data_IF_190889160075
#
_entry.id   IF_190889160075
#
_cell.length_a   1.000
_cell.length_b   1.000
_cell.length_c   1.000
_cell.angle_alpha   90.00
_cell.angle_beta   90.00
_cell.angle_gamma   90.00
#
_symmetry.space_group_name_H-M   'P 1'
#
loop_
_entity.id
_entity.type
_entity.pdbx_description
1 polymer ?
#
# COMPACT_ATOMS: atom_id res chain seq x y z
N UNK A 1 -19.04 7.09 5.41
CA UNK A 1 -19.13 6.33 6.74
C UNK A 1 -19.87 7.08 7.38
N UNK A 2 -19.99 8.45 7.95
CA UNK A 2 -20.86 8.90 9.60
C UNK A 2 -22.26 8.74 9.20
N UNK A 3 -22.81 9.14 7.43
CA UNK A 3 -23.83 8.69 7.22
C UNK A 3 -24.79 7.39 7.02
N UNK A 4 -23.86 6.39 6.88
CA UNK A 4 -24.19 4.94 6.89
C UNK A 4 -24.52 4.88 8.56
N UNK A 5 -23.71 5.25 9.61
CA UNK A 5 -23.91 4.74 10.67
C UNK A 5 -25.54 5.24 11.38
N UNK A 6 -25.50 6.96 10.99
CA UNK A 6 -26.66 7.80 11.05
C UNK A 6 -27.92 6.96 10.60
N UNK A 7 -27.98 6.12 9.49
CA UNK A 7 -29.24 5.51 8.59
C UNK A 7 -29.46 4.59 9.26
N UNK A 8 -28.42 3.53 9.86
CA UNK A 8 -28.48 2.40 10.39
C UNK A 8 -29.30 2.54 11.86
N UNK A 9 -28.67 3.43 12.40
CA UNK A 9 -29.00 3.67 13.73
C UNK A 9 -30.87 4.37 13.67
N UNK A 10 -30.99 5.55 13.13
CA UNK A 10 -32.14 5.63 12.65
C UNK A 10 -33.34 4.45 11.77
N UNK A 11 -32.68 3.84 11.50
CA UNK A 11 -33.52 2.42 11.14
C UNK A 11 -33.66 1.36 12.24
N UNK A 12 -32.65 1.33 12.80
CA UNK A 12 -33.25 0.82 14.43
C UNK A 12 -33.97 1.50 15.27
N UNK A 13 -34.08 2.76 15.41
CA UNK A 13 -34.75 3.57 16.49
C UNK A 13 -36.08 3.86 16.08
N UNK A 14 -36.47 3.44 14.70
CA UNK A 14 -37.73 3.59 13.94
C UNK A 14 -38.24 2.09 13.97
N UNK A 15 -38.12 0.81 14.19
CA UNK A 15 -38.28 -0.25 14.34
C UNK A 15 -38.45 -0.62 16.04
N UNK A 16 -37.48 0.11 17.14
CA UNK A 16 -37.58 0.33 18.54
C UNK A 16 -38.89 0.83 18.72
N UNK A 17 -39.27 2.10 18.20
CA UNK A 17 -40.63 2.91 18.16
C UNK A 17 -41.85 1.88 18.15
N UNK A 18 -41.82 1.02 16.54
CA UNK A 18 -42.90 0.80 16.41
C UNK A 18 -43.32 -0.66 17.24
N UNK A 19 -42.32 -1.39 17.82
CA UNK A 19 -42.65 -2.33 18.58
C UNK A 19 -42.73 -1.79 19.72
N UNK A 20 -42.36 -1.20 20.36
CA UNK A 20 -42.63 -0.92 21.80
C UNK A 20 -44.00 0.43 21.56
N UNK A 21 -44.40 0.82 20.73
CA UNK A 21 -46.09 1.30 20.38
C UNK A 21 -47.30 0.55 20.65
N UNK A 22 -46.79 -0.72 19.59
CA UNK A 22 -47.65 -2.01 19.47
C UNK A 22 -47.71 -2.62 20.98
N UNK A 23 -46.42 -2.93 21.47
CA UNK A 23 -46.53 -3.89 22.88
C UNK A 23 -47.57 -2.43 24.37
N UNK A 24 -46.86 -1.32 23.91
CA UNK A 24 -47.33 0.00 24.96
C UNK A 24 -49.21 0.15 25.18
N UNK A 25 -49.79 -0.27 23.61
CA UNK A 25 -50.96 0.15 23.38
C UNK A 25 -51.53 -1.47 23.69
N UNK A 26 -51.25 -2.63 23.56
CA UNK A 26 -51.57 -3.83 24.10
C UNK A 26 -51.47 -4.05 25.46
N UNK A 27 -50.60 -3.77 26.36
CA UNK A 27 -50.20 -3.25 28.07
C UNK A 27 -51.46 -2.17 28.38
N UNK A 28 -52.04 -1.17 27.86
CA UNK A 28 -52.83 -0.45 28.14
C UNK A 28 -54.35 -1.15 28.00
N UNK A 29 -54.29 -1.17 26.63
CA UNK A 29 -55.59 -2.64 26.73
C UNK A 29 -56.01 -3.29 27.80
N UNK A 30 -54.96 -4.18 27.96
CA UNK A 30 -55.21 -5.12 28.84
C UNK A 30 -55.33 -4.81 30.35
N UNK A 31 -54.98 -3.66 30.70
CA UNK A 31 -54.86 -3.21 31.88
C UNK A 31 -56.00 -2.13 31.81
N UNK A 32 -57.08 -1.40 31.04
CA UNK A 32 -58.17 -1.27 31.08
C UNK A 32 -59.20 -1.90 31.44
N UNK A 33 -58.86 -3.38 30.43
CA UNK A 33 -59.88 -4.61 30.60
C UNK A 33 -60.16 -4.92 31.71
N UNK A 34 -58.81 -5.17 32.64
CA UNK A 34 -58.85 -5.47 33.90
C UNK A 34 -59.38 -4.71 34.93
N UNK A 35 -59.13 -3.33 34.85
CA UNK A 35 -59.36 -2.33 35.74
C UNK A 35 -60.78 -2.24 35.22
N UNK A 36 -62.20 -2.42 34.44
CA UNK A 36 -62.69 -2.50 34.12
C UNK A 36 -63.65 -3.84 34.58
N UNK A 37 -63.12 -4.98 34.23
CA UNK A 37 -63.64 -6.37 35.26
C UNK A 37 -63.68 -6.05 36.76
N UNK A 38 -62.70 -5.60 37.34
CA UNK A 38 -62.48 -5.05 38.71
C UNK A 38 -63.28 -4.09 39.29
N UNK A 39 -63.60 -2.95 38.85
CA UNK A 39 -64.81 -2.07 38.97
C UNK A 39 -66.37 -2.87 38.92
N UNK A 40 -66.55 -3.51 38.12
CA UNK A 40 -68.03 -4.05 37.92
C UNK A 40 -67.72 -5.05 38.85
N UNK A 41 -67.20 -6.21 39.05
CA UNK A 41 -66.97 -6.77 40.39
C UNK A 41 -67.53 -6.79 41.55
N UNK A 42 -66.61 -5.60 42.08
CA UNK A 42 -66.85 -4.80 43.07
C UNK A 42 -68.33 -4.24 43.21
N UNK A 43 -68.62 -3.82 42.52
CA UNK A 43 -70.11 -3.20 42.33
C UNK A 43 -70.89 -3.81 42.00
N UNK A 44 -70.58 -5.03 41.75
CA UNK A 44 -71.91 -6.06 41.58
C UNK A 44 -71.64 -6.97 43.30
N UNK A 45 -70.57 -7.07 44.01
CA UNK A 45 -70.22 -7.64 44.98
C UNK A 45 -71.28 -6.47 46.45
N UNK A 46 -71.51 -5.43 45.83
CA UNK A 46 -72.44 -4.38 46.78
C UNK A 46 -73.69 -4.76 46.91
N UNK A 47 -74.47 -4.96 45.67
CA UNK A 47 -75.19 -5.16 45.00
C UNK A 47 -76.63 -5.51 46.07
N UNK A 48 -77.17 -5.11 46.39
CA UNK A 48 -78.66 -5.72 47.17
C UNK A 48 -80.07 -5.88 46.61
N UNK A 49 -80.50 -6.69 46.51
CA UNK A 49 -81.77 -6.67 45.45
C UNK A 49 -82.73 -6.43 46.42
N UNK A 50 -82.69 -5.87 47.79
CA UNK A 50 -83.94 -4.99 48.42
C UNK A 50 -84.06 -3.74 47.99
N UNK A 51 -82.81 -2.97 47.82
CA UNK A 51 -82.87 -1.38 47.40
C UNK A 51 -83.69 -1.42 46.26
N UNK A 52 -83.67 -2.08 45.05
CA UNK A 52 -83.95 -1.67 43.68
C UNK A 52 -85.40 -3.01 43.45
N UNK A 53 -86.61 -2.67 42.53
CA UNK A 53 -87.25 -3.15 42.30
C UNK A 53 -86.45 -3.63 40.78
N UNK A 54 -87.31 -5.20 40.22
CA UNK A 54 -87.20 -6.12 39.30
C UNK A 54 -87.56 -5.55 38.46
N UNK A 55 -88.05 -4.27 37.89
CA UNK A 55 -88.64 -3.23 36.52
C UNK A 55 -87.60 -2.28 36.21
N UNK A 56 -87.76 -2.06 35.09
CA UNK A 56 -87.02 -1.00 34.08
C UNK A 56 -86.63 0.68 35.34
N UNK A 57 -87.40 0.90 35.74
CA UNK A 57 -87.06 2.02 36.88
C UNK A 57 -86.10 1.28 37.84
N UNK A 58 -86.10 0.33 38.35
CA UNK A 58 -85.13 -0.09 39.49
C UNK A 58 -83.50 -0.35 38.42
N UNK A 59 -84.02 -0.74 37.46
CA UNK A 59 -82.73 -1.04 36.32
C UNK A 59 -81.60 0.13 36.22
N UNK A 60 -82.73 1.19 36.01
CA UNK A 60 -82.29 2.24 35.44
C UNK A 60 -81.70 3.32 37.25
N UNK A 61 -82.39 3.19 37.97
CA UNK A 61 -82.01 3.71 39.41
C UNK A 61 -80.64 3.07 39.82
N UNK A 62 -80.48 1.83 39.46
CA UNK A 62 -78.96 0.89 39.54
C UNK A 62 -77.66 1.84 38.94
N UNK A 63 -78.38 1.43 37.01
CA UNK A 63 -77.37 2.29 36.59
C UNK A 63 -77.02 3.35 37.05
N UNK A 64 -77.54 4.33 37.02
CA UNK A 64 -77.82 5.83 38.01
C UNK A 64 -76.35 5.83 39.40
N UNK A 65 -76.78 4.63 40.12
CA UNK A 65 -75.73 4.67 41.22
C UNK A 65 -74.65 3.72 40.85
N UNK A 66 -74.42 3.08 39.39
CA UNK A 66 -72.76 3.02 38.95
C UNK A 66 -72.59 3.81 37.80
N UNK A 67 -73.06 5.20 37.75
CA UNK A 67 -72.54 6.14 36.98
C UNK A 67 -72.36 5.88 35.75
N UNK A 68 -73.88 5.07 35.44
CA UNK A 68 -74.36 4.76 33.94
C UNK A 68 -74.04 3.84 33.12
N UNK A 69 -73.55 2.92 33.91
CA UNK A 69 -73.39 1.54 33.74
C UNK A 69 -75.19 0.94 32.77
N UNK A 70 -74.31 -0.01 31.66
CA UNK A 70 -76.12 -0.62 31.34
C UNK A 70 -76.52 -1.93 32.46
N UNK A 71 -77.69 -1.69 33.12
CA UNK A 71 -77.83 -2.52 33.96
C UNK A 71 -78.82 -3.48 33.27
N UNK A 72 -78.93 -5.15 33.55
CA UNK A 72 -79.95 -5.92 33.03
C UNK A 72 -80.26 -6.99 33.86
N UNK A 73 -81.54 -7.04 34.08
CA UNK A 73 -82.52 -7.75 35.36
C UNK A 73 -82.80 -8.97 34.22
N UNK A 74 -82.56 -10.44 34.71
CA UNK A 74 -82.76 -11.43 33.94
C UNK A 74 -83.27 -12.76 35.27
N UNK A 75 -84.05 -13.69 34.57
CA UNK A 75 -84.27 -14.54 35.32
C UNK A 75 -83.67 -15.46 35.50
N UNK A 76 -83.99 -16.80 36.34
CA UNK A 76 -82.94 -17.66 36.47
C UNK A 76 -82.66 -18.26 35.04
N UNK A 77 -82.88 -18.67 33.97
CA UNK A 77 -82.90 -19.02 32.54
C UNK A 77 -81.85 -17.98 31.33
N UNK A 78 -82.08 -16.49 31.88
CA UNK A 78 -81.27 -15.55 31.32
C UNK A 78 -82.44 -14.90 30.03
N UNK A 79 -83.35 -15.15 30.46
CA UNK A 79 -84.34 -14.10 29.65
C UNK A 79 -84.77 -13.01 30.58
N UNK A 80 -84.60 -11.69 29.56
CA UNK A 80 -84.66 -10.17 30.57
C UNK A 80 -85.75 -9.79 30.93
N UNK A 81 -85.92 -9.53 32.13
CA UNK A 81 -87.11 -9.36 32.94
C UNK A 81 -87.00 -7.19 32.61
N UNK A 82 -85.88 -6.58 32.83
CA UNK A 82 -85.37 -5.19 32.74
C UNK A 82 -84.26 -4.67 31.92
N UNK A 83 -83.98 -3.90 31.07
CA UNK A 83 -82.61 -3.18 30.92
C UNK A 83 -82.95 -1.68 30.94
N UNK A 84 -81.41 -0.75 31.47
CA UNK A 84 -81.61 0.53 31.73
C UNK A 84 -81.38 0.87 30.71
N UNK A 85 -80.93 0.78 29.11
CA UNK A 85 -80.72 1.14 28.15
C UNK A 85 -81.43 1.11 27.20
N UNK A 86 -82.53 0.35 27.33
CA UNK A 86 -83.51 -0.21 25.85
C UNK A 86 -84.90 -0.36 26.16
N UNK A 87 -86.07 0.26 26.04
CA UNK A 87 -87.44 -0.07 26.52
C UNK A 87 -87.72 -1.15 25.75
N UNK A 88 -87.29 -1.82 24.53
CA UNK A 88 -87.83 -3.08 24.11
C UNK A 88 -86.40 -3.76 23.70
N UNK A 89 -86.11 -4.38 25.19
CA UNK A 89 -84.86 -5.10 25.65
C UNK A 89 -84.95 -6.76 24.34
N UNK A 90 -83.98 -7.23 23.62
CA UNK A 90 -84.09 -8.63 23.70
C UNK A 90 -83.98 -9.54 24.61
N UNK A 91 -85.14 -10.46 23.87
CA UNK A 91 -85.57 -10.77 25.53
C UNK A 91 -85.21 -12.23 25.64
N UNK A 92 -84.47 -12.82 25.12
CA UNK A 92 -83.80 -13.89 25.12
C UNK A 92 -82.13 -13.66 25.08
N UNK A 93 -81.22 -13.70 26.38
CA UNK A 93 -80.10 -13.25 26.46
C UNK A 93 -79.03 -15.36 27.11
N UNK A 94 -79.69 -15.87 26.76
CA UNK A 94 -79.07 -17.32 27.82
C UNK A 94 -78.28 -17.95 26.94
N UNK A 95 -78.19 -17.17 25.25
CA UNK A 95 -76.87 -17.77 24.44
C UNK A 95 -75.46 -16.86 25.15
N UNK A 96 -75.30 -15.77 26.10
CA UNK A 96 -74.07 -14.85 26.09
C UNK A 96 -73.57 -15.35 26.81
N UNK A 97 -71.97 -15.67 26.24
CA UNK A 97 -70.86 -16.12 27.14
C UNK A 97 -71.01 -15.99 28.76
N UNK A 98 -71.26 -14.61 29.22
CA UNK A 98 -71.04 -14.30 30.22
C UNK A 98 -72.36 -14.55 31.02
N UNK A 99 -73.27 -15.04 30.37
CA UNK A 99 -74.78 -15.84 31.48
C UNK A 99 -74.11 -17.06 31.25
N UNK A 100 -74.04 -17.97 30.33
CA UNK A 100 -73.71 -19.16 30.42
C UNK A 100 -72.78 -19.40 31.50
N UNK A 101 -71.38 -18.56 31.74
CA UNK A 101 -70.68 -18.68 32.49
C UNK A 101 -71.29 -18.51 33.76
N UNK A 102 -71.86 -17.65 34.17
CA UNK A 102 -72.84 -17.47 35.38
C UNK A 102 -73.33 -18.68 35.95
N UNK A 103 -74.20 -19.22 35.28
CA UNK A 103 -75.50 -19.83 35.35
C UNK A 103 -74.61 -21.45 35.22
N UNK A 104 -73.76 -21.67 35.21
CA UNK A 104 -72.73 -22.91 34.83
C UNK A 104 -72.00 -23.00 35.73
N UNK A 105 -71.54 -21.54 36.86
CA UNK A 105 -70.79 -21.91 38.26
C UNK A 105 -71.44 -21.60 39.26
N UNK A 106 -72.63 -22.10 38.99
CA UNK A 106 -73.92 -22.14 40.19
C UNK A 106 -74.15 -21.36 40.64
N UNK A 107 -75.07 -21.58 42.03
CA UNK A 107 -75.60 -20.41 42.45
C UNK A 107 -74.48 -19.39 43.33
N UNK A 108 -74.59 -18.27 43.03
CA UNK A 108 -73.90 -16.97 43.21
C UNK A 108 -72.21 -17.13 42.12
N UNK A 109 -72.53 -18.14 41.01
CA UNK A 109 -71.70 -17.96 39.53
C UNK A 109 -71.66 -16.52 39.32
N UNK A 110 -70.05 -16.40 38.98
CA UNK A 110 -69.88 -15.12 38.32
C UNK A 110 -69.52 -15.24 36.94
N UNK A 111 -70.06 -14.40 35.30
CA UNK A 111 -69.56 -14.52 34.61
C UNK A 111 -69.38 -13.19 33.51
N UNK A 112 -67.84 -13.41 33.20
CA UNK A 112 -67.52 -12.17 32.77
C UNK A 112 -67.25 -12.22 30.82
N UNK A 113 -67.25 -11.09 29.90
CA UNK A 113 -66.91 -11.25 28.51
C UNK A 113 -67.09 -9.68 28.23
N UNK A 114 -65.89 -9.75 27.06
CA UNK A 114 -65.40 -8.47 26.65
C UNK A 114 -65.83 -8.36 24.94
N UNK A 115 -66.97 -7.97 24.76
CA UNK A 115 -67.45 -8.39 23.48
C UNK A 115 -68.16 -6.93 22.81
N UNK A 116 -68.61 -6.69 21.85
CA UNK A 116 -69.22 -5.82 20.98
C UNK A 116 -70.85 -6.05 21.00
N UNK A 117 -71.47 -5.20 21.44
CA UNK A 117 -72.52 -5.00 21.94
C UNK A 117 -73.89 -5.20 20.66
N UNK A 118 -74.53 -5.87 20.69
CA UNK A 118 -75.34 -6.00 19.61
C UNK A 118 -76.51 -5.26 18.98
N UNK A 119 -76.81 -3.90 20.22
CA UNK A 119 -77.49 -3.32 20.58
C UNK A 119 -76.97 -1.76 20.42
N UNK A 120 -75.38 -1.30 20.78
CA UNK A 120 -75.09 -0.38 20.87
C UNK A 120 -74.08 -0.10 19.95
N UNK A 121 -73.72 -1.38 19.40
CA UNK A 121 -72.58 -1.42 18.32
C UNK A 121 -71.03 -1.00 18.81
N UNK A 122 -70.87 -1.33 19.83
CA UNK A 122 -69.77 -0.81 20.71
C UNK A 122 -69.07 -1.72 21.57
N UNK A 123 -67.91 -2.14 21.81
CA UNK A 123 -67.36 -2.72 22.52
C UNK A 123 -67.28 -2.76 24.21
N UNK A 124 -67.77 -3.42 24.90
CA UNK A 124 -68.15 -3.29 26.38
C UNK A 124 -67.59 -4.86 26.95
N UNK A 125 -67.65 -4.63 28.29
CA UNK A 125 -67.18 -5.29 29.63
C UNK A 125 -68.48 -5.59 30.09
N UNK A 126 -68.78 -6.71 29.99
CA UNK A 126 -70.14 -7.33 30.61
C UNK A 126 -69.58 -8.34 31.95
N UNK A 127 -70.82 -7.93 33.23
CA UNK A 127 -69.79 -8.82 33.48
C UNK A 127 -72.11 -9.02 34.35
N UNK A 128 -71.95 -10.77 34.42
CA UNK A 128 -73.61 -11.09 35.39
C UNK A 128 -73.01 -12.30 36.45
N UNK A 129 -73.48 -12.06 37.29
CA UNK A 129 -73.78 -12.59 38.38
C UNK A 129 -75.06 -13.24 39.19
N UNK A 130 -75.43 -14.82 39.24
CA UNK A 130 -76.48 -15.60 39.55
C UNK A 130 -76.56 -15.37 41.17
N UNK A 131 -77.77 -14.93 41.47
CA UNK A 131 -77.78 -14.38 42.74
C UNK A 131 -79.25 -16.13 43.50
N UNK A 132 -78.08 -16.73 43.95
CA UNK A 132 -78.90 -17.81 44.76
C UNK A 132 -79.80 -18.55 43.48
N UNK A 133 -79.58 -18.31 42.43
CA UNK A 133 -80.40 -19.18 41.72
C UNK A 133 -81.69 -18.85 41.30
N UNK A 134 -82.24 -17.54 42.05
CA UNK A 134 -83.15 -16.74 41.44
C UNK A 134 -83.39 -16.26 40.81
N UNK A 135 -82.11 -15.19 40.28
CA UNK A 135 -82.38 -14.01 38.97
C UNK A 135 -80.70 -13.98 39.03
N UNK A 136 -80.88 -13.26 37.76
CA UNK A 136 -79.52 -12.84 37.14
C UNK A 136 -79.88 -11.41 36.85
N UNK A 137 -78.65 -10.67 37.61
CA UNK A 137 -78.16 -9.29 37.11
C UNK A 137 -76.86 -9.19 36.31
N UNK A 138 -76.90 -8.75 35.17
CA UNK A 138 -75.60 -8.63 34.15
C UNK A 138 -75.61 -6.51 34.33
N UNK A 139 -74.46 -5.91 34.88
CA UNK A 139 -74.15 -5.21 34.30
C UNK A 139 -72.94 -4.83 33.26
N UNK A 140 -72.55 -3.74 32.74
CA UNK A 140 -72.00 -3.52 31.51
C UNK A 140 -71.41 -1.98 31.32
N UNK A 141 -70.40 -1.99 31.05
CA UNK A 141 -69.53 -0.65 31.07
C UNK A 141 -69.36 -0.68 29.54
N UNK A 142 -68.44 0.73 28.96
CA UNK A 142 -68.18 0.27 27.59
C UNK A 142 -66.08 0.49 28.24
N UNK A 143 -65.70 0.05 27.07
CA UNK A 143 -64.32 -0.20 26.83
C UNK A 143 -63.98 0.42 25.92
N UNK A 144 -62.80 1.16 25.62
CA UNK A 144 -62.06 2.11 25.06
C UNK A 144 -61.64 1.12 23.64
N UNK A 145 -62.09 1.64 22.35
CA UNK A 145 -61.63 0.67 21.29
C UNK A 145 -60.12 0.80 20.89
N UNK A 146 -59.48 0.14 19.94
CA UNK A 146 -57.79 -0.07 20.22
C UNK A 146 -57.50 1.26 20.03
N UNK A 147 -58.13 2.29 18.86
CA UNK A 147 -58.05 3.47 17.91
C UNK A 147 -57.60 4.48 18.93
N UNK A 148 -58.76 4.23 19.92
CA UNK A 148 -58.92 5.56 20.41
C UNK A 148 -57.68 5.37 22.33
N UNK A 149 -57.04 3.89 22.24
CA UNK A 149 -56.30 3.83 23.21
C UNK A 149 -54.98 4.30 22.48
N UNK A 150 -54.77 4.04 20.99
CA UNK A 150 -53.92 4.55 20.17
C UNK A 150 -53.34 5.58 20.81
N UNK A 151 -54.20 6.69 20.06
CA UNK A 151 -54.59 8.44 19.70
C UNK A 151 -54.29 7.97 21.58
N UNK A 152 -54.87 7.93 23.06
CA UNK A 152 -54.31 8.68 24.66
C UNK A 152 -52.97 7.73 24.77
N UNK A 153 -52.51 6.91 24.25
CA UNK A 153 -50.77 6.22 24.28
C UNK A 153 -49.83 7.35 23.30
N UNK A 154 -50.41 7.99 22.53
CA UNK A 154 -49.49 9.16 21.45
C UNK A 154 -48.20 10.18 22.16
N UNK A 155 -49.14 10.79 23.11
CA UNK A 155 -48.10 11.59 24.21
C UNK A 155 -46.93 11.15 24.21
N UNK A 156 -47.20 9.73 24.71
CA UNK A 156 -45.92 8.80 25.49
C UNK A 156 -44.90 8.14 24.24
N UNK A 157 -45.41 7.86 23.62
CA UNK A 157 -45.27 7.29 22.46
C UNK A 157 -44.21 8.84 21.30
N UNK A 158 -44.48 9.56 21.44
CA UNK A 158 -43.45 10.98 20.83
C UNK A 158 -42.97 11.37 22.02
N UNK A 159 -42.74 11.35 23.55
CA UNK A 159 -41.71 11.67 24.51
C UNK A 159 -40.97 10.47 24.15
N UNK A 160 -41.15 9.50 23.89
CA UNK A 160 -40.16 8.01 23.84
C UNK A 160 -39.09 8.49 22.34
N UNK A 161 -39.90 8.76 21.29
CA UNK A 161 -39.13 8.87 20.10
C UNK A 161 -38.51 10.36 20.36
N UNK A 162 -38.28 11.32 20.80
CA UNK A 162 -37.62 12.18 21.39
C UNK A 162 -36.72 11.51 22.14
N UNK A 163 -36.63 11.22 22.72
CA UNK A 163 -35.45 10.59 24.54
C UNK A 163 -34.64 9.68 22.99
N UNK A 164 -35.11 8.80 22.05
CA UNK A 164 -34.91 7.76 21.34
C UNK A 164 -33.46 8.51 20.43
N UNK A 165 -34.02 9.23 19.68
CA UNK A 165 -33.46 11.10 18.73
C UNK A 165 -32.24 10.96 19.51
N UNK A 166 -32.14 11.83 20.92
CA UNK A 166 -31.58 12.57 21.40
C UNK A 166 -30.69 11.46 22.05
N UNK A 167 -30.65 10.53 22.47
CA UNK A 167 -30.07 9.54 22.55
C UNK A 167 -28.74 9.00 21.25
N UNK A 168 -29.41 8.55 19.87
CA UNK A 168 -28.79 8.44 18.79
C UNK A 168 -27.66 9.49 18.52
N UNK A 169 -28.20 10.92 18.64
CA UNK A 169 -27.36 11.75 18.60
C UNK A 169 -25.97 11.61 19.28
N UNK A 170 -26.72 11.48 20.77
CA UNK A 170 -25.16 11.08 21.68
C UNK A 170 -24.41 10.43 21.19
N UNK A 171 -25.04 9.57 20.68
CA UNK A 171 -24.25 7.42 20.41
C UNK A 171 -23.30 8.37 18.74
N UNK A 172 -23.43 8.78 18.41
CA UNK A 172 -23.32 9.38 16.78
C UNK A 172 -22.02 10.04 17.41
N UNK A 173 -22.07 11.18 17.99
CA UNK A 173 -20.96 12.37 18.26
C UNK A 173 -19.88 11.45 19.06
N UNK A 174 -20.47 10.60 20.34
CA UNK A 174 -19.30 9.93 20.99
C UNK A 174 -18.95 8.86 20.02
N UNK A 175 -19.29 8.55 18.93
CA UNK A 175 -18.54 7.69 17.99
C UNK A 175 -17.85 8.11 17.33
N UNK A 176 -18.20 9.23 16.83
CA UNK A 176 -17.13 9.83 15.97
C UNK A 176 -15.82 10.81 16.76
N UNK A 177 -15.89 10.84 17.67
CA UNK A 177 -14.81 11.58 18.43
C UNK A 177 -14.11 10.68 18.83
N UNK A 178 -14.70 9.76 19.58
CA UNK A 178 -13.66 8.24 19.94
C UNK A 178 -13.11 7.58 18.65
N UNK A 179 -13.29 6.91 17.90
CA UNK A 179 -13.22 5.91 16.94
C UNK A 179 -13.01 6.91 15.75
N UNK A 180 -13.50 7.36 15.15
CA UNK A 180 -13.27 8.13 13.58
C UNK A 180 -12.43 9.02 13.58
N UNK A 181 -12.45 10.31 14.57
CA UNK A 181 -11.36 11.15 14.78
C UNK A 181 -9.76 10.67 14.59
N UNK A 182 -9.62 9.71 16.07
CA UNK A 182 -8.05 9.48 16.18
C UNK A 182 -7.69 8.54 15.02
N UNK A 183 -8.81 7.66 14.20
CA UNK A 183 -8.10 7.01 13.20
C UNK A 183 -7.74 7.89 11.49
N UNK A 184 -8.56 9.05 11.83
CA UNK A 184 -8.45 9.78 10.95
C UNK A 184 -7.26 10.84 11.07
N UNK A 185 -7.02 11.01 12.00
CA UNK A 185 -5.30 11.29 12.69
C UNK A 185 -4.02 10.86 12.53
N UNK A 186 -4.17 9.46 12.51
CA UNK A 186 -3.45 8.30 12.19
C UNK A 186 -2.96 8.23 11.08
N UNK A 187 -4.10 8.39 10.10
CA UNK A 187 -4.20 8.69 8.64
C UNK A 187 -3.33 9.51 7.75
N UNK A 188 -3.31 10.72 8.60
CA UNK A 188 -2.92 12.16 7.83
C UNK A 188 -1.48 11.86 8.61
N UNK A 189 -0.88 12.02 9.83
CA UNK A 189 -0.40 11.86 10.72
C UNK A 189 0.94 10.69 9.64
N UNK A 190 0.50 9.49 9.32
CA UNK A 190 1.27 8.78 8.58
C UNK A 190 1.57 8.93 6.87
N UNK A 191 1.29 10.42 6.59
CA UNK A 191 1.43 10.67 5.20
C UNK A 191 2.52 12.05 5.80
N UNK A 192 2.04 12.75 6.55
CA UNK A 192 2.78 14.07 7.06
C UNK A 192 3.84 13.51 7.83
N UNK A 193 4.22 12.87 8.57
CA UNK A 193 4.90 12.27 9.56
C UNK A 193 6.22 11.06 9.28
N UNK A 194 7.58 10.91 9.47
CA UNK A 194 8.28 10.32 9.64
C UNK A 194 8.10 8.65 10.90
N UNK A 195 7.14 9.32 12.20
CA UNK A 195 6.91 7.94 12.51
C UNK A 195 5.21 8.51 13.05
N UNK A 196 4.31 7.40 13.25
CA UNK A 196 3.38 7.90 13.85
C UNK A 196 3.11 7.49 15.10
N UNK A 197 2.10 8.26 16.20
CA UNK A 197 2.21 7.42 17.55
C UNK A 197 0.62 7.61 17.81
N UNK A 198 0.34 6.85 18.96
CA UNK A 198 -1.78 7.09 19.37
C UNK A 198 -1.29 6.45 20.45
N UNK A 199 -2.17 7.94 20.86
CA UNK A 199 -2.57 7.46 22.87
C UNK A 199 -3.81 6.34 22.98
N UNK A 200 -4.28 5.70 21.77
CA UNK A 200 -5.22 4.25 22.09
C UNK A 200 -4.52 3.16 21.82
N UNK A 201 -4.44 2.54 23.19
CA UNK A 201 -4.52 1.00 23.05
C UNK A 201 -4.36 0.34 21.60
N UNK A 202 -6.13 0.09 21.23
CA UNK A 202 -6.17 -0.57 20.00
C UNK A 202 -5.77 0.22 18.68
N UNK A 203 -5.46 1.04 18.64
CA UNK A 203 -4.70 1.46 17.55
C UNK A 203 -3.15 1.30 17.12
N UNK A 204 -2.62 1.21 18.68
CA UNK A 204 -1.36 0.87 18.46
C UNK A 204 -0.76 -0.11 17.42
N UNK A 205 -1.19 -1.08 17.37
CA UNK A 205 -0.97 -2.00 15.77
C UNK A 205 -1.03 -1.78 14.75
N UNK A 206 -1.69 -0.91 14.69
CA UNK A 206 -2.00 -0.20 13.11
C UNK A 206 -1.19 1.05 13.15
N UNK A 207 -0.60 1.82 14.47
CA UNK A 207 0.50 2.42 14.15
C UNK A 207 2.15 1.87 14.09
N UNK A 208 2.09 0.71 14.89
CA UNK A 208 3.61 0.11 14.81
C UNK A 208 3.50 -0.69 13.45
N UNK A 209 2.55 -0.97 12.66
CA UNK A 209 2.49 -1.51 11.08
C UNK A 209 2.99 -0.45 10.27
N UNK A 210 1.95 0.73 10.59
CA UNK A 210 2.63 1.98 9.57
C UNK A 210 3.92 2.22 9.52
N UNK A 211 4.27 2.37 10.87
CA UNK A 211 5.88 3.27 11.25
C UNK A 211 7.01 1.86 10.62
N UNK A 212 6.53 0.52 10.58
CA UNK A 212 7.52 -0.36 10.37
C UNK A 212 7.33 -0.44 8.43
N UNK A 213 6.39 -0.25 7.90
CA UNK A 213 5.98 0.16 6.64
C UNK A 213 6.69 1.23 5.76
N UNK A 214 6.67 2.21 6.53
CA UNK A 214 7.56 4.23 6.68
C UNK A 214 8.66 3.73 6.29
N UNK A 215 9.38 2.60 7.48
CA UNK A 215 10.86 2.47 7.73
C UNK A 215 11.48 1.40 6.39
N UNK A 216 11.04 0.41 5.32
CA UNK A 216 10.77 -0.21 4.52
C UNK A 216 10.91 0.25 3.53
N UNK A 217 9.88 1.28 3.39
CA UNK A 217 9.89 2.40 2.28
C UNK A 217 10.76 3.05 2.04
N UNK A 218 11.75 3.52 3.24
CA UNK A 218 12.72 4.57 2.96
C UNK A 218 14.30 3.78 3.00
N UNK A 219 14.13 2.39 3.31
CA UNK A 219 15.68 1.82 3.68
C UNK A 219 15.62 1.69 1.70
N UNK A 220 14.10 1.04 1.11
CA UNK A 220 13.75 0.54 -0.28
C UNK A 220 14.18 2.04 -1.15
N UNK A 221 14.14 3.03 -0.80
CA UNK A 221 14.34 4.04 -1.11
C UNK A 221 15.49 4.51 -1.70
N UNK A 222 16.73 4.50 -0.57
CA UNK A 222 17.97 4.75 -0.19
C UNK A 222 18.67 3.56 -1.31
N UNK A 223 18.29 2.30 -1.10
CA UNK A 223 18.81 1.11 -2.22
C UNK A 223 18.33 1.76 -3.29
N UNK A 224 17.54 2.31 -4.09
CA UNK A 224 16.69 2.66 -5.48
C UNK A 224 17.79 3.82 -5.70
N UNK A 225 17.90 4.46 -4.98
CA UNK A 225 18.89 6.04 -4.80
C UNK A 225 20.06 5.59 -5.29
N UNK A 226 20.92 4.80 -4.85
CA UNK A 226 22.17 3.83 -4.89
C UNK A 226 21.95 3.59 -6.10
N UNK A 227 21.33 2.84 -6.12
CA UNK A 227 21.67 1.93 -7.74
C UNK A 227 21.26 2.82 -8.84
N UNK A 228 20.82 3.83 -8.91
CA UNK A 228 19.67 4.69 -9.94
C UNK A 228 21.38 5.64 -10.00
N UNK A 229 22.07 6.06 -8.79
CA UNK A 229 23.40 6.75 -9.12
C UNK A 229 24.15 5.99 -9.82
N UNK A 230 24.76 4.95 -9.29
CA UNK A 230 25.44 3.67 -10.23
C UNK A 230 25.27 3.80 -11.25
N UNK A 231 24.00 3.67 -12.00
CA UNK A 231 23.93 3.33 -13.23
C UNK A 231 23.39 4.52 -14.20
N UNK A 232 23.63 5.83 -13.58
CA UNK A 232 23.97 7.09 -14.08
C UNK A 232 24.70 7.13 -14.31
N UNK A 233 25.92 7.14 -13.53
CA UNK A 233 27.40 7.34 -13.68
C UNK A 233 28.08 5.99 -14.70
N UNK A 234 27.74 5.11 -15.02
CA UNK A 234 27.94 3.83 -15.51
C UNK A 234 27.63 4.14 -17.16
N UNK A 235 25.95 5.01 -17.33
CA UNK A 235 25.46 5.54 -18.89
C UNK A 235 26.43 6.62 -19.23
N UNK A 236 26.65 7.75 -18.57
CA UNK A 236 27.34 8.87 -18.89
C UNK A 236 28.85 8.43 -19.40
N UNK A 237 29.47 7.11 -18.31
CA UNK A 237 30.84 6.27 -18.98
C UNK A 237 30.70 6.18 -20.15
N UNK A 238 29.68 5.50 -20.35
CA UNK A 238 29.23 4.80 -21.80
C UNK A 238 29.49 6.08 -22.61
N UNK A 239 28.56 6.66 -22.42
CA UNK A 239 28.23 7.65 -23.70
C UNK A 239 29.49 8.76 -23.78
N UNK A 240 30.37 9.03 -22.84
CA UNK A 240 31.45 9.20 -22.99
C UNK A 240 32.79 8.66 -23.93
N UNK A 241 32.46 7.13 -23.72
CA UNK A 241 33.08 6.50 -24.26
C UNK A 241 32.81 6.48 -25.93
N UNK A 242 31.67 6.42 -26.19
CA UNK A 242 31.13 6.17 -27.82
C UNK A 242 31.73 7.40 -28.26
N UNK A 243 31.66 8.71 -27.55
CA UNK A 243 31.77 9.83 -28.31
C UNK A 243 33.11 10.20 -28.62
N UNK A 244 34.00 9.55 -27.53
CA UNK A 244 35.39 9.40 -27.62
C UNK A 244 36.11 8.66 -28.82
N UNK A 245 35.07 7.29 -28.76
CA UNK A 245 35.34 6.23 -29.73
C UNK A 245 34.95 7.05 -31.30
N UNK A 246 33.92 7.97 -31.60
CA UNK A 246 33.69 8.46 -33.25
C UNK A 246 34.50 9.35 -33.46
N UNK A 247 34.90 10.64 -32.15
CA UNK A 247 35.83 11.55 -32.66
C UNK A 247 37.12 10.99 -33.39
N UNK A 248 37.72 10.15 -32.72
CA UNK A 248 39.12 9.47 -32.74
C UNK A 248 39.04 8.23 -34.38
N UNK A 249 38.03 8.05 -34.70
CA UNK A 249 37.58 7.53 -35.74
C UNK A 249 37.52 8.21 -36.96
N UNK A 250 36.35 8.87 -36.73
CA UNK A 250 36.28 10.59 -38.09
C UNK A 250 37.88 10.62 -38.22
N UNK A 251 38.54 11.52 -37.68
CA UNK A 251 39.81 11.99 -38.02
C UNK A 251 40.90 11.52 -38.97
N UNK A 252 41.01 9.85 -38.81
CA UNK A 252 41.73 9.55 -39.67
C UNK A 252 40.85 8.41 -41.31
N UNK A 253 39.43 8.67 -40.80
CA UNK A 253 38.71 8.90 -41.85
C UNK A 253 38.43 10.44 -42.73
N UNK A 254 38.25 11.01 -42.49
CA UNK A 254 38.25 12.42 -43.14
C UNK A 254 39.72 12.95 -43.48
N UNK A 255 40.82 12.11 -43.30
CA UNK A 255 42.00 12.01 -43.92
C UNK A 255 42.23 11.67 -45.04
N UNK A 256 42.10 10.20 -44.86
CA UNK A 256 41.45 9.03 -45.81
C UNK A 256 41.08 9.66 -47.46
N UNK A 257 39.52 10.00 -47.01
CA UNK A 257 38.72 10.55 -47.68
C UNK A 257 38.98 11.71 -48.25
N UNK A 258 39.82 12.65 -47.87
CA UNK A 258 40.18 13.85 -48.43
C UNK A 258 41.12 13.58 -49.83
N UNK A 259 42.22 13.06 -49.30
CA UNK A 259 43.65 12.05 -49.77
C UNK A 259 42.72 11.35 -50.70
N UNK A 260 42.05 10.61 -50.90
CA UNK A 260 41.26 9.83 -52.29
C UNK A 260 40.98 11.31 -53.15
N UNK A 261 39.89 12.02 -52.50
CA UNK A 261 39.13 12.60 -53.20
C UNK A 261 40.25 13.67 -54.09
N UNK A 262 41.41 14.20 -53.72
CA UNK A 262 43.03 15.06 -54.13
C UNK A 262 42.88 13.89 -55.39
N UNK A 263 42.86 12.69 -55.03
CA UNK A 263 43.65 11.77 -55.86
C UNK A 263 42.77 11.63 -57.49
N UNK A 264 41.40 11.16 -57.15
CA UNK A 264 40.55 11.18 -58.11
C UNK A 264 40.11 12.87 -59.03
N UNK A 265 40.03 13.41 -58.27
CA UNK A 265 40.19 14.98 -58.94
C UNK A 265 41.70 15.09 -60.26
N UNK A 266 42.88 14.67 -59.85
CA UNK A 266 43.90 15.16 -60.97
C UNK A 266 44.77 15.99 -60.66
N UNK A 267 45.63 16.45 -61.33
CA UNK A 267 46.14 17.46 -61.12
C UNK A 267 47.58 17.71 -59.92
N UNK A 268 47.49 16.40 -59.34
CA UNK A 268 48.58 16.24 -58.22
C UNK A 268 50.28 15.74 -58.91
N UNK A 269 51.26 15.97 -58.41
CA UNK A 269 52.23 15.65 -58.84
C UNK A 269 52.86 14.27 -58.41
N UNK A 270 53.97 13.31 -59.48
CA UNK A 270 54.09 11.60 -58.40
C UNK A 270 54.23 11.79 -57.84
N UNK A 271 55.24 13.05 -56.52
CA UNK A 271 55.72 12.93 -55.42
C UNK A 271 54.49 13.24 -54.56
N UNK A 272 53.02 14.15 -54.91
CA UNK A 272 52.12 14.41 -54.12
C UNK A 272 51.23 13.17 -53.99
N UNK A 273 51.57 12.14 -54.61
CA UNK A 273 50.71 11.18 -55.33
C UNK A 273 51.04 10.00 -54.67
N UNK A 274 52.73 9.91 -54.20
CA UNK A 274 53.01 9.01 -53.07
C UNK A 274 52.79 9.21 -51.89
N UNK A 275 53.21 10.74 -51.79
CA UNK A 275 52.61 11.44 -50.24
C UNK A 275 51.21 10.73 -50.18
N UNK A 276 50.22 11.20 -50.85
CA UNK A 276 48.65 10.66 -50.25
C UNK A 276 48.56 9.34 -50.33
N UNK A 277 49.24 8.55 -50.90
CA UNK A 277 49.12 7.09 -50.88
C UNK A 277 49.70 6.51 -49.61
N UNK A 278 50.55 7.01 -49.16
CA UNK A 278 51.35 6.61 -47.90
C UNK A 278 50.62 7.12 -46.75
N UNK A 279 50.08 8.47 -46.80
CA UNK A 279 49.22 8.70 -46.19
C UNK A 279 48.04 7.80 -45.29
N UNK A 280 47.00 7.71 -46.69
CA UNK A 280 46.00 6.69 -46.57
C UNK A 280 46.15 5.35 -46.35
N UNK A 281 47.14 4.82 -46.22
CA UNK A 281 48.02 3.38 -45.61
C UNK A 281 48.08 3.78 -44.27
N UNK A 282 49.09 4.42 -43.97
CA UNK A 282 49.19 4.88 -42.55
C UNK A 282 47.66 5.53 -41.88
N UNK A 283 46.54 6.29 -42.36
CA UNK A 283 45.36 6.28 -41.51
C UNK A 283 44.79 4.88 -41.77
N UNK A 284 44.71 4.24 -42.68
CA UNK A 284 44.09 3.17 -42.86
C UNK A 284 44.20 2.07 -41.29
N UNK A 285 45.87 1.70 -41.30
CA UNK A 285 46.54 1.12 -40.19
C UNK A 285 46.11 1.67 -38.77
N UNK A 286 46.17 2.82 -38.97
CA UNK A 286 45.60 3.62 -37.44
C UNK A 286 44.25 3.01 -37.10
N UNK A 287 43.54 3.08 -38.07
CA UNK A 287 42.23 2.89 -38.09
C UNK A 287 41.77 1.12 -37.22
N UNK A 288 42.38 0.67 -38.11
CA UNK A 288 42.43 -1.11 -37.67
C UNK A 288 43.02 -1.23 -36.31
N UNK A 289 44.20 -0.37 -35.73
CA UNK A 289 44.62 -0.61 -34.59
C UNK A 289 44.19 -0.14 -33.47
N UNK A 290 43.13 1.24 -33.99
CA UNK A 290 41.55 1.47 -33.07
C UNK A 290 40.91 0.80 -32.90
N UNK A 291 40.35 0.15 -33.56
CA UNK A 291 39.37 -0.96 -33.99
C UNK A 291 39.75 -2.36 -32.95
N UNK A 292 40.75 -2.62 -33.39
CA UNK A 292 41.21 -3.83 -32.78
C UNK A 292 41.47 -3.71 -31.05
N UNK A 293 42.10 -2.19 -30.64
CA UNK A 293 41.89 -2.04 -29.07
C UNK A 293 40.29 -2.03 -28.17
N UNK A 294 39.43 -1.54 -29.75
CA UNK A 294 37.91 -1.62 -29.05
C UNK A 294 37.82 -2.45 -28.87
N UNK A 295 37.99 -3.80 -29.69
CA UNK A 295 37.26 -5.22 -29.64
C UNK A 295 38.12 -5.75 -28.12
N UNK A 296 39.27 -5.24 -28.01
CA UNK A 296 40.09 -6.09 -26.61
C UNK A 296 39.83 -5.35 -25.67
N UNK A 297 39.31 -4.18 -25.53
CA UNK A 297 39.32 -2.96 -24.49
C UNK A 297 37.75 -3.85 -23.76
N UNK A 298 36.73 -4.23 -25.41
CA UNK A 298 35.00 -4.74 -24.65
C UNK A 298 34.87 -6.11 -24.28
N UNK A 299 36.10 -6.81 -24.94
CA UNK A 299 36.11 -8.31 -24.20
C UNK A 299 36.47 -8.78 -23.16
N UNK A 300 37.58 -7.69 -21.86
CA UNK A 300 37.87 -7.71 -20.97
C UNK A 300 36.66 -7.90 -20.38
N UNK A 301 35.37 -7.38 -20.28
CA UNK A 301 33.73 -7.34 -19.12
C UNK A 301 33.24 -8.74 -19.83
N UNK A 302 33.24 -9.20 -21.07
CA UNK A 302 32.50 -10.24 -21.55
C UNK A 302 33.28 -11.82 -21.06
N UNK A 303 34.30 -11.76 -20.45
CA UNK A 303 35.71 -12.81 -20.71
C UNK A 303 35.15 -13.49 -19.30
N UNK A 304 34.33 -14.98 -19.30
CA UNK A 304 33.83 -15.12 -18.49
C UNK A 304 34.63 -16.65 -18.10
N UNK A 305 35.50 -16.59 -19.26
CA UNK A 305 36.58 -18.49 -19.33
C UNK A 305 37.40 -18.57 -18.17
N UNK A 306 37.39 -19.62 -18.03
CA UNK A 306 38.67 -19.61 -16.92
C UNK A 306 39.86 -19.48 -16.74
N UNK A 307 40.76 -18.81 -16.09
CA UNK A 307 41.98 -18.80 -15.70
C UNK A 307 42.66 -20.32 -15.63
N UNK A 308 43.85 -20.29 -16.21
CA UNK A 308 44.79 -21.43 -16.08
C UNK A 308 45.83 -21.12 -15.65
N UNK A 309 47.12 -21.53 -15.48
CA UNK A 309 48.25 -21.33 -14.56
C UNK A 309 49.45 -21.24 -16.00
N UNK A 310 49.65 -19.65 -16.43
CA UNK A 310 50.29 -19.19 -17.06
C UNK A 310 52.03 -18.58 -16.67
N UNK A 311 52.92 -19.66 -17.56
CA UNK A 311 54.15 -19.15 -16.99
C UNK A 311 54.39 -17.57 -17.25
N UNK A 312 54.36 -16.85 -16.66
CA UNK A 312 54.70 -15.12 -16.52
C UNK A 312 56.11 -15.04 -17.19
N UNK A 313 57.02 -15.61 -16.31
CA UNK A 313 58.22 -15.44 -16.90
C UNK A 313 58.75 -15.85 -17.88
N UNK A 314 58.31 -16.54 -19.16
CA UNK A 314 58.47 -17.49 -20.46
C UNK A 314 58.31 -16.25 -21.59
N UNK A 315 56.50 -15.41 -21.41
CA UNK A 315 55.81 -14.93 -21.59
C UNK A 315 56.36 -13.43 -21.86
N UNK A 316 56.92 -13.20 -20.70
CA UNK A 316 57.64 -11.73 -20.10
C UNK A 316 58.86 -11.37 -21.14
N UNK A 317 59.36 -12.50 -21.15
CA UNK A 317 60.78 -12.52 -21.85
C UNK A 317 60.98 -12.59 -23.46
N UNK A 318 59.69 -13.35 -24.15
CA UNK A 318 59.02 -13.27 -25.01
C UNK A 318 58.78 -11.94 -25.50
N UNK A 319 57.75 -11.35 -24.89
CA UNK A 319 57.47 -10.11 -25.03
C UNK A 319 58.40 -8.92 -24.89
N UNK A 320 59.71 -9.51 -24.30
CA UNK A 320 60.84 -8.23 -24.63
C UNK A 320 61.58 -8.23 -25.55
N UNK A 321 61.71 -9.69 -25.75
CA UNK A 321 62.36 -9.58 -27.03
C UNK A 321 61.76 -9.27 -28.24
N UNK A 322 60.43 -9.51 -28.51
CA UNK A 322 59.79 -8.62 -29.65
C UNK A 322 59.46 -7.34 -29.32
N UNK A 323 59.79 -6.32 -28.23
CA UNK A 323 60.00 -5.06 -28.30
C UNK A 323 60.86 -4.48 -28.78
N UNK A 324 61.97 -5.59 -28.19
CA UNK A 324 63.67 -4.91 -28.46
C UNK A 324 63.81 -4.12 -29.45
N UNK A 325 63.74 -3.92 -30.87
CA UNK A 325 63.74 -3.50 -31.90
C UNK A 325 63.30 -2.10 -31.85
N UNK A 326 61.88 -2.00 -31.58
CA UNK A 326 61.23 -0.74 -31.01
C UNK A 326 62.19 0.40 -30.22
N UNK A 327 62.80 -0.77 -28.77
CA UNK A 327 63.74 0.45 -27.82
C UNK A 327 64.84 0.96 -28.51
N UNK A 328 65.73 -0.08 -29.53
CA UNK A 328 66.77 -0.18 -30.38
C UNK A 328 66.44 1.33 -31.19
N UNK A 329 65.40 1.16 -32.10
CA UNK A 329 64.96 2.59 -32.70
C UNK A 329 64.64 3.86 -31.70
N UNK A 330 64.55 4.00 -30.19
CA UNK A 330 64.67 4.91 -29.47
C UNK A 330 65.58 5.07 -29.11
N UNK A 331 66.66 4.40 -28.76
CA UNK A 331 67.58 4.32 -28.21
C UNK A 331 67.69 3.91 -26.76
N UNK A 332 66.83 3.73 -26.72
CA UNK A 332 66.23 2.71 -25.24
C UNK A 332 66.61 1.64 -24.48
N UNK A 333 67.59 1.50 -23.47
CA UNK A 333 67.67 -0.15 -22.94
C UNK A 333 67.24 -0.44 -21.93
N UNK A 334 67.03 -2.28 -22.21
CA UNK A 334 66.15 -2.74 -21.31
C UNK A 334 67.05 -3.50 -20.30
N UNK A 335 66.52 -3.41 -19.19
CA UNK A 335 66.63 -4.36 -18.12
C UNK A 335 66.08 -5.03 -17.65
N UNK A 336 65.56 -6.59 -17.73
CA UNK A 336 65.24 -7.68 -17.31
C UNK A 336 65.75 -7.95 -15.64
N UNK A 337 65.16 -8.27 -14.47
CA UNK A 337 65.16 -8.54 -13.28
C UNK A 337 64.21 -9.65 -13.06
N UNK A 338 63.90 -10.54 -14.07
CA UNK A 338 62.78 -11.74 -13.86
C UNK A 338 63.17 -13.08 -13.46
N UNK A 339 62.62 -13.05 -12.45
CA UNK A 339 62.63 -14.69 -11.63
C UNK A 339 62.07 -15.59 -12.17
N UNK A 340 62.50 -16.65 -12.30
CA UNK A 340 61.85 -18.16 -13.08
C UNK A 340 61.17 -18.67 -12.76
N UNK A 341 60.43 -19.22 -13.70
CA UNK A 341 58.93 -19.81 -13.17
C UNK A 341 58.03 -19.20 -12.03
N UNK A 342 58.03 -18.20 -12.49
CA UNK A 342 56.53 -17.18 -11.87
C UNK A 342 55.19 -17.92 -12.78
N UNK A 343 54.69 -18.19 -12.06
CA UNK A 343 53.36 -18.96 -12.42
C UNK A 343 52.10 -17.95 -12.33
N UNK A 344 51.60 -17.44 -12.53
CA UNK A 344 50.07 -16.74 -12.76
C UNK A 344 49.19 -17.22 -12.92
N UNK A 345 47.66 -16.83 -12.16
CA UNK A 345 46.31 -17.48 -12.73
C UNK A 345 45.45 -16.71 -13.33
N UNK A 346 46.08 -16.47 -15.08
CA UNK A 346 45.25 -16.03 -15.81
C UNK A 346 45.13 -16.63 -17.29
N UNK A 347 44.87 -15.66 -18.24
CA UNK A 347 44.60 -16.19 -19.54
C UNK A 347 46.31 -15.53 -20.18
N UNK A 348 46.61 -16.31 -20.78
CA UNK A 348 47.85 -15.89 -21.88
C UNK A 348 47.86 -14.47 -22.33
N UNK A 349 46.58 -14.53 -22.97
CA UNK A 349 46.14 -12.85 -23.72
C UNK A 349 46.51 -11.86 -22.74
N UNK A 350 45.39 -11.92 -21.90
CA UNK A 350 45.41 -11.09 -20.90
C UNK A 350 46.76 -10.35 -19.91
N UNK A 351 47.49 -11.19 -19.83
CA UNK A 351 48.54 -11.09 -19.02
C UNK A 351 49.82 -10.81 -20.75
N UNK A 352 50.11 -11.22 -21.60
CA UNK A 352 50.74 -10.46 -22.55
C UNK A 352 49.97 -9.04 -23.36
N UNK A 353 48.53 -8.57 -22.94
CA UNK A 353 47.80 -7.56 -23.02
C UNK A 353 48.73 -6.26 -22.14
N UNK A 354 48.36 -7.19 -20.73
CA UNK A 354 48.73 -6.46 -19.77
C UNK A 354 50.18 -5.77 -19.82
N UNK A 355 51.41 -6.69 -20.07
CA UNK A 355 52.91 -6.64 -19.77
C UNK A 355 52.98 -5.33 -21.10
N UNK A 356 52.69 -6.06 -22.36
CA UNK A 356 52.94 -5.62 -23.54
C UNK A 356 52.71 -3.68 -23.67
N UNK A 357 51.14 -3.89 -22.88
CA UNK A 357 51.34 -1.90 -22.77
C UNK A 357 51.50 -1.43 -21.77
N UNK A 358 52.09 -1.87 -20.08
CA UNK A 358 53.06 -1.03 -19.55
C UNK A 358 54.21 -0.85 -20.16
N UNK A 359 55.30 -1.92 -20.81
CA UNK A 359 56.52 -1.73 -21.81
C UNK A 359 56.54 -0.67 -22.71
N UNK A 360 55.28 -0.81 -23.80
CA UNK A 360 55.13 -0.38 -24.87
C UNK A 360 55.38 1.34 -24.60
N UNK A 361 54.27 1.48 -23.49
CA UNK A 361 54.20 2.78 -22.74
C UNK A 361 56.14 3.34 -22.31
N UNK A 362 56.35 2.37 -20.99
CA UNK A 362 57.45 3.10 -20.94
C UNK A 362 59.07 2.93 -22.28
N UNK A 363 58.52 2.16 -23.16
CA UNK A 363 59.69 2.82 -24.44
C UNK A 363 59.46 3.92 -24.96
N UNK A 364 58.08 4.17 -25.18
CA UNK A 364 57.31 5.42 -26.09
C UNK A 364 57.26 6.66 -25.23
N UNK A 365 57.18 6.83 -24.31
CA UNK A 365 57.79 7.89 -23.80
C UNK A 365 58.61 8.12 -22.86
N UNK A 366 59.79 7.61 -23.01
CA UNK A 366 61.22 7.55 -22.54
C UNK A 366 61.94 8.78 -22.83
N UNK A 367 63.10 9.24 -22.67
CA UNK A 367 63.87 10.02 -22.88
C UNK A 367 65.07 8.82 -23.71
N UNK A 368 65.76 9.83 -24.86
CA UNK A 368 66.58 9.10 -25.34
C UNK A 368 67.87 8.89 -24.82
N UNK A 369 68.58 7.91 -25.03
CA UNK A 369 69.36 6.95 -24.22
C UNK A 369 68.83 6.58 -22.44
N UNK A 370 67.41 6.90 -22.95
CA UNK A 370 66.62 6.45 -21.21
C UNK A 370 66.95 4.90 -21.12
N UNK A 371 65.99 4.59 -20.05
CA UNK A 371 66.13 2.96 -19.27
C UNK A 371 64.97 2.42 -19.11
N UNK A 372 64.26 1.08 -19.46
CA UNK A 372 62.73 0.77 -18.86
C UNK A 372 63.86 -0.78 -18.55
N UNK A 373 63.45 -0.49 -16.97
CA UNK A 373 63.44 -1.62 -15.97
C UNK A 373 62.33 -2.65 -15.65
N UNK A 374 62.24 -3.94 -15.97
CA UNK A 374 61.54 -4.57 -15.90
C UNK A 374 61.88 -5.86 -14.64
N UNK A 375 60.77 -5.85 -13.45
CA UNK A 375 61.27 -6.65 -12.33
C UNK A 375 59.89 -7.97 -12.19
N UNK A 376 60.08 -8.88 -12.29
CA UNK A 376 58.66 -9.72 -12.40
C UNK A 376 58.96 -10.80 -11.20
N UNK A 377 58.07 -10.86 -10.14
CA UNK A 377 58.54 -11.86 -8.63
C UNK A 377 57.24 -12.05 -9.15
N UNK A 378 56.92 -13.41 -7.83
CA UNK A 378 55.75 -14.34 -7.69
C UNK A 378 54.80 -13.62 -7.04
N UNK A 379 55.16 -11.80 -6.04
CA UNK A 379 54.12 -11.00 -5.90
C UNK A 379 53.64 -9.62 -6.95
N UNK A 380 54.35 -9.46 -7.18
CA UNK A 380 54.39 -8.44 -8.55
C UNK A 380 54.84 -8.27 -9.87
N UNK A 381 54.95 -7.47 -10.76
CA UNK A 381 55.48 -7.05 -11.87
C UNK A 381 55.44 -5.26 -11.26
N UNK A 382 56.54 -5.24 -11.68
CA UNK A 382 57.17 -3.48 -11.79
C UNK A 382 57.69 -3.11 -13.30
N UNK A 383 57.34 -1.87 -13.68
CA UNK A 383 57.96 -1.49 -15.06
C UNK A 383 58.21 -0.47 -14.74
N UNK A 384 59.70 0.24 -14.52
CA UNK A 384 59.93 1.21 -14.46
C UNK A 384 60.59 2.41 -15.41
N UNK A 385 60.60 3.00 -15.97
CA UNK A 385 61.21 3.73 -16.92
C UNK A 385 62.08 5.27 -16.64
N UNK A 386 62.83 5.92 -17.57
CA UNK A 386 63.72 6.53 -16.76
C UNK A 386 63.17 7.86 -17.47
N UNK A 387 61.74 8.15 -18.48
CA UNK A 387 61.48 8.76 -19.33
C UNK A 387 60.56 10.40 -18.83
N UNK A 388 60.09 10.78 -19.62
CA UNK A 388 59.38 12.51 -19.40
C UNK A 388 59.03 12.32 -17.69
N UNK A 389 58.11 11.27 -17.42
CA UNK A 389 57.46 11.29 -16.25
C UNK A 389 56.16 11.90 -15.90
N UNK A 390 55.01 11.69 -15.02
CA UNK A 390 53.37 11.81 -15.09
C UNK A 390 53.65 13.49 -14.01
N UNK A 391 52.86 14.07 -14.38
CA UNK A 391 52.80 15.22 -13.69
C UNK A 391 51.11 14.71 -12.61
N UNK A 392 51.54 15.28 -11.14
CA UNK A 392 50.95 15.19 -10.64
C UNK A 392 49.32 14.99 -10.51
N UNK A 393 48.80 15.68 -11.35
CA UNK A 393 47.38 16.68 -11.57
C UNK A 393 46.84 15.44 -12.40
N UNK A 394 47.70 14.68 -13.27
CA UNK A 394 47.43 13.45 -14.00
C UNK A 394 47.53 12.09 -13.87
N UNK A 395 48.15 11.79 -12.78
CA UNK A 395 48.55 10.61 -12.10
C UNK A 395 47.34 9.88 -12.13
N UNK A 396 45.71 10.24 -11.61
CA UNK A 396 44.86 9.81 -11.97
C UNK A 396 44.01 9.40 -13.10
N UNK A 397 44.49 10.41 -14.15
CA UNK A 397 43.83 10.62 -15.38
C UNK A 397 44.44 9.79 -16.49
N UNK A 398 45.85 9.39 -16.23
CA UNK A 398 46.33 8.29 -17.30
C UNK A 398 45.99 6.83 -17.59
N UNK A 399 44.52 6.51 -16.25
CA UNK A 399 44.39 5.55 -16.64
C UNK A 399 43.07 5.37 -17.02
N UNK A 400 42.29 6.90 -17.25
CA UNK A 400 40.95 7.11 -18.25
C UNK A 400 41.31 6.62 -19.10
N UNK A 401 40.21 6.10 -20.15
CA UNK A 401 40.17 5.77 -21.30
C UNK A 401 40.05 7.35 -22.40
N UNK A 402 40.82 6.88 -23.51
CA UNK A 402 41.43 8.12 -25.00
C UNK A 402 41.91 8.96 -23.96
N UNK A 403 42.71 9.08 -22.87
CA UNK A 403 43.43 10.24 -22.08
C UNK A 403 44.93 9.98 -22.69
N UNK A 404 45.29 11.16 -23.17
CA UNK A 404 46.53 11.33 -23.45
C UNK A 404 46.97 13.06 -23.12
N UNK A 405 48.30 12.54 -22.39
CA UNK A 405 49.14 14.03 -21.54
C UNK A 405 49.17 15.48 -23.01
N UNK A 406 49.34 14.70 -24.05
CA UNK A 406 49.56 15.58 -25.36
C UNK A 406 48.87 15.33 -26.69
N UNK A 407 47.78 16.39 -26.38
CA UNK A 407 47.25 16.04 -27.41
C UNK A 407 47.59 16.46 -29.21
N UNK A 408 49.14 17.40 -28.72
CA UNK A 408 49.65 18.08 -30.12
C UNK A 408 50.34 17.45 -30.57
N UNK A 409 50.69 16.07 -30.46
CA UNK A 409 51.52 15.18 -30.83
C UNK A 409 50.83 13.75 -31.36
N UNK A 410 49.59 13.97 -31.40
CA UNK A 410 48.56 12.89 -31.94
C UNK A 410 49.13 12.26 -33.67
N UNK A 411 49.92 12.76 -34.31
CA UNK A 411 49.99 12.83 -35.76
C UNK A 411 50.94 11.92 -36.38
N UNK A 412 52.44 11.42 -35.40
CA UNK A 412 53.29 10.41 -35.79
C UNK A 412 53.74 8.84 -34.80
N UNK A 413 53.17 9.48 -33.71
CA UNK A 413 53.56 8.28 -32.57
C UNK A 413 52.36 8.18 -31.37
N UNK A 414 51.11 8.62 -31.65
CA UNK A 414 50.27 8.66 -30.71
C UNK A 414 49.75 7.45 -30.66
N UNK A 415 49.13 6.81 -29.25
CA UNK A 415 48.41 5.75 -29.13
C UNK A 415 46.87 6.37 -28.87
N UNK A 416 45.77 6.10 -28.78
CA UNK A 416 44.60 6.27 -28.56
C UNK A 416 44.43 6.46 -27.16
N UNK A 417 45.73 5.99 -26.37
CA UNK A 417 44.80 6.34 -24.87
C UNK A 417 44.35 5.36 -24.21
N UNK A 418 44.26 4.33 -24.88
CA UNK A 418 43.43 3.26 -24.54
C UNK A 418 44.18 1.99 -23.39
N UNK A 419 45.62 1.93 -23.95
CA UNK A 419 46.87 1.34 -23.28
C UNK A 419 46.41 0.90 -21.60
N UNK A 420 46.58 2.13 -21.06
CA UNK A 420 46.44 2.04 -19.50
C UNK A 420 45.37 1.74 -18.81
N UNK A 421 44.15 2.39 -19.25
CA UNK A 421 42.87 1.88 -19.37
C UNK A 421 42.52 0.50 -19.14
N UNK A 422 43.33 -0.06 -20.72
CA UNK A 422 43.12 -1.81 -20.41
C UNK A 422 43.51 -2.08 -19.32
N UNK A 423 44.75 -1.88 -19.20
CA UNK A 423 45.90 -2.36 -17.37
C UNK A 423 44.85 -2.26 -16.61
N UNK A 424 44.25 -1.10 -16.45
CA UNK A 424 43.74 -1.11 -14.74
C UNK A 424 42.12 -1.72 -14.89
N UNK A 425 42.00 -1.77 -16.16
CA UNK A 425 40.57 -2.98 -16.27
C UNK A 425 40.87 -4.51 -16.00
N UNK A 426 41.85 -5.14 -16.80
CA UNK A 426 42.55 -6.28 -16.38
C UNK A 426 42.89 -6.48 -14.96
N UNK A 427 43.76 -5.71 -14.26
CA UNK A 427 43.63 -5.72 -12.56
C UNK A 427 42.36 -5.81 -11.97
N UNK A 428 41.47 -4.77 -12.15
CA UNK A 428 40.31 -4.98 -11.43
C UNK A 428 39.37 -6.41 -12.02
N UNK A 429 39.68 -6.94 -12.86
CA UNK A 429 39.26 -7.77 -13.41
C UNK A 429 39.47 -9.22 -12.41
N UNK A 430 41.21 -9.45 -12.40
CA UNK A 430 41.60 -9.74 -11.69
C UNK A 430 41.93 -10.02 -10.17
N UNK A 431 41.05 -9.05 -9.36
CA UNK A 431 41.51 -8.44 -8.33
C UNK A 431 42.90 -8.16 -7.87
N UNK A 432 44.00 -7.66 -8.97
CA UNK A 432 45.01 -7.36 -8.87
C UNK A 432 45.16 -5.87 -8.19
N UNK A 433 46.22 -5.48 -7.57
CA UNK A 433 46.01 -3.81 -7.47
C UNK A 433 47.30 -3.13 -7.94
N UNK A 434 46.76 -1.96 -8.87
CA UNK A 434 47.84 -1.28 -9.59
C UNK A 434 48.01 0.14 -8.93
N UNK A 435 49.34 0.42 -8.78
CA UNK A 435 49.87 1.41 -8.74
C UNK A 435 50.66 2.52 -9.54
N UNK A 436 50.93 3.37 -9.17
CA UNK A 436 51.70 4.32 -9.99
C UNK A 436 52.61 5.48 -9.24
N UNK A 437 54.28 5.48 -9.42
CA UNK A 437 54.73 6.50 -8.77
C UNK A 437 55.52 7.05 -9.64
N UNK A 438 55.27 8.07 -9.50
CA UNK A 438 55.94 8.78 -11.25
C UNK A 438 56.65 10.38 -10.51
N UNK A 439 57.51 10.89 -11.33
CA UNK A 439 57.96 12.15 -10.87
C UNK A 439 58.08 12.72 -12.08
N UNK A 440 57.12 13.94 -12.92
CA UNK A 440 57.64 15.08 -13.84
C UNK A 440 59.52 15.25 -14.11
N UNK A 441 59.86 14.78 -15.37
CA UNK A 441 61.03 14.71 -15.47
C UNK A 441 62.32 13.79 -15.06
N UNK A 442 61.76 13.22 -14.17
CA UNK A 442 62.39 11.85 -13.60
C UNK A 442 61.90 10.13 -14.17
N UNK A 443 60.97 9.87 -14.63
CA UNK A 443 60.48 8.60 -15.10
C UNK A 443 59.35 8.54 -14.19
N UNK A 444 58.69 7.21 -14.70
CA UNK A 444 57.39 6.59 -13.96
C UNK A 444 57.58 5.23 -13.65
N UNK A 445 57.10 4.32 -12.67
CA UNK A 445 57.01 3.36 -11.97
C UNK A 445 55.59 2.78 -11.72
N UNK A 446 55.47 1.92 -13.08
CA UNK A 446 53.88 1.15 -12.80
C UNK A 446 54.60 -0.43 -11.74
N UNK A 447 53.70 -0.53 -10.69
CA UNK A 447 53.50 -1.72 -9.99
C UNK A 447 52.23 -2.41 -10.25
N UNK A 448 52.21 -3.72 -10.22
CA UNK A 448 50.72 -4.79 -10.23
C UNK A 448 51.09 -5.79 -9.50
N UNK A 449 50.59 -5.50 -8.90
CA UNK A 449 50.79 -6.67 -7.48
C UNK A 449 49.58 -7.97 -7.28
N UNK A 450 49.89 -9.01 -7.47
CA UNK A 450 48.37 -10.32 -8.02
C UNK A 450 48.18 -11.00 -6.78
#
# INVERSE_FOLDING_TARGET
MKWRIWLVSLCVTLVSVVLFGIYATQVYYNSSVDDGKNYLKVYMNEFDATEFSFDEAGAKAYSDKLNGARVTFMDAQGSVIADSATETPDLDHSTRPEIIEAISNGKNGEGIAVRSSSTLGQNMIYYCKNFNGEFLVRVAIFTDTGWLIFVKTLPTLVSFLAIMIGLCVVVAVVTTNIIVAPMKKLASDAVDNDSVTTSYPELKPIADMLNERSRNIKVQMTEIKAEKELVEKATVSKDEFISNVTHEMNTPLTSIHGYAELLDAGGMTDEQKATAYKTILAQSERLTNLIACIINYSEIDSDDLPAYDVDFSALARETLCALKPEADKRNVSIVENIDDGVIIPSRHERLSELFGNLVRNAIKYNKDGGKVIVTLNRNNLIVEDTGIGIADENKDKVFSRFFTVDKSHGGKNGGFGLGLAVVKKICRKSGWKLSLDSTLGEGSKFTVTF
#
